data_IF_438972980381
#
_entry.id   IF_438972980381
#
_cell.length_a   1.000
_cell.length_b   1.000
_cell.length_c   1.000
_cell.angle_alpha   90.00
_cell.angle_beta   90.00
_cell.angle_gamma   90.00
#
_symmetry.space_group_name_H-M   'P 1'
#
loop_
_entity.id
_entity.type
_entity.pdbx_description
1 polymer ?
#
# COMPACT_ATOMS: atom_id res chain seq x y z
N UNK A 1 38.77 11.19 7.03
CA UNK A 1 37.55 10.36 7.97
C UNK A 1 36.17 10.90 8.34
N UNK A 2 34.84 10.41 8.11
CA UNK A 2 33.84 11.41 8.51
C UNK A 2 33.80 10.53 10.03
N UNK A 3 33.29 11.92 11.30
CA UNK A 3 33.67 11.46 12.63
C UNK A 3 32.50 9.74 12.63
N UNK A 4 31.64 9.58 11.96
CA UNK A 4 30.65 8.42 11.80
C UNK A 4 31.55 7.56 11.73
N UNK A 5 32.75 6.67 10.80
CA UNK A 5 33.32 6.16 10.06
C UNK A 5 34.59 5.59 11.53
N UNK A 6 34.78 6.93 12.48
CA UNK A 6 35.42 6.48 13.53
C UNK A 6 35.17 6.26 14.76
N UNK A 7 33.91 6.21 14.82
CA UNK A 7 33.07 5.57 15.67
C UNK A 7 32.69 3.81 14.99
N UNK A 8 32.29 3.89 14.25
CA UNK A 8 31.56 2.51 13.64
C UNK A 8 33.58 1.88 13.93
N UNK A 9 34.31 2.16 13.41
CA UNK A 9 35.62 1.20 13.73
C UNK A 9 36.29 1.09 14.97
N UNK A 10 35.62 2.10 15.72
CA UNK A 10 36.50 2.34 17.63
C UNK A 10 35.59 0.74 18.25
N UNK A 11 36.35 0.04 18.68
CA UNK A 11 36.33 -1.14 19.12
C UNK A 11 35.45 -0.76 20.82
N UNK A 12 35.84 0.34 21.21
CA UNK A 12 35.42 0.89 22.68
C UNK A 12 34.17 1.84 22.42
N UNK A 13 33.95 2.78 21.52
CA UNK A 13 33.65 3.72 21.30
C UNK A 13 32.07 3.73 20.33
N UNK A 14 32.04 2.47 20.17
CA UNK A 14 30.91 2.37 19.07
C UNK A 14 29.94 1.61 19.56
N UNK A 15 28.77 2.47 20.10
CA UNK A 15 27.27 2.11 19.97
C UNK A 15 26.24 2.17 19.53
N UNK A 16 26.37 1.68 18.03
CA UNK A 16 24.91 1.96 17.32
C UNK A 16 23.74 1.59 17.60
N UNK A 17 23.29 2.65 17.20
CA UNK A 17 21.38 2.78 17.58
C UNK A 17 20.98 2.77 16.18
N UNK A 18 20.13 1.63 16.05
CA UNK A 18 18.52 2.08 14.91
C UNK A 18 17.38 2.68 14.91
N UNK A 19 17.57 3.90 14.27
CA UNK A 19 16.24 4.87 14.62
C UNK A 19 15.07 4.03 13.25
N UNK A 20 13.87 3.77 13.27
CA UNK A 20 12.76 3.53 12.09
C UNK A 20 12.29 4.23 11.82
N UNK A 21 11.68 4.71 10.72
CA UNK A 21 11.10 5.91 10.43
C UNK A 21 9.87 5.37 9.32
N UNK A 22 8.59 4.90 9.83
CA UNK A 22 7.40 4.42 8.93
C UNK A 22 6.64 6.08 8.49
N UNK A 23 6.55 5.56 7.28
CA UNK A 23 5.36 6.95 7.06
C UNK A 23 4.52 6.35 5.88
N UNK A 24 3.18 6.93 5.66
CA UNK A 24 2.09 6.67 5.17
C UNK A 24 1.26 7.75 4.73
N UNK A 25 0.97 8.50 3.66
CA UNK A 25 0.38 9.84 3.44
C UNK A 25 1.15 11.00 4.56
N UNK A 26 0.08 11.26 4.90
CA UNK A 26 0.82 12.53 6.23
C UNK A 26 1.11 12.16 7.67
N UNK A 27 0.85 10.83 7.72
CA UNK A 27 0.93 10.27 9.14
C UNK A 27 2.77 9.65 8.97
N UNK A 28 3.18 9.96 10.34
CA UNK A 28 4.74 8.80 10.24
C UNK A 28 4.77 8.62 11.71
N UNK A 29 5.26 7.30 12.29
CA UNK A 29 5.49 6.68 13.05
C UNK A 29 7.25 6.33 13.47
N UNK A 30 7.85 6.94 14.48
CA UNK A 30 9.07 6.82 14.26
C UNK A 30 9.81 6.05 15.57
N UNK A 31 10.09 4.82 15.82
CA UNK A 31 10.65 3.87 16.45
C UNK A 31 12.25 3.78 17.17
N UNK A 32 12.91 3.51 17.64
CA UNK A 32 14.17 3.56 18.29
C UNK A 32 14.41 2.20 18.85
N UNK A 33 15.63 1.25 18.36
CA UNK A 33 15.99 0.10 18.86
C UNK A 33 16.38 -0.01 19.96
N UNK A 34 17.15 1.30 20.99
CA UNK A 34 17.47 1.55 22.04
C UNK A 34 16.05 1.54 23.25
N UNK A 35 16.89 1.52 24.23
CA UNK A 35 16.25 1.23 25.61
C UNK A 35 15.33 2.74 25.96
N UNK A 36 15.69 4.20 25.46
CA UNK A 36 15.30 5.23 25.69
C UNK A 36 14.82 5.70 24.07
N UNK A 37 13.77 6.62 24.57
CA UNK A 37 13.53 7.57 23.57
C UNK A 37 14.60 8.43 22.92
N UNK A 38 15.07 8.70 21.27
CA UNK A 38 15.67 9.55 21.06
C UNK A 38 15.32 11.03 19.92
N UNK A 39 15.67 11.83 20.33
CA UNK A 39 14.89 13.18 19.54
C UNK A 39 16.20 13.09 18.66
N UNK A 40 15.80 12.96 17.33
CA UNK A 40 16.44 13.35 16.34
C UNK A 40 16.02 14.26 15.35
N UNK A 41 16.74 15.90 14.93
CA UNK A 41 15.91 16.48 13.88
C UNK A 41 14.43 16.63 14.14
N UNK A 42 14.32 17.09 15.16
CA UNK A 42 12.99 17.58 15.96
C UNK A 42 11.92 16.22 15.91
N UNK A 43 12.43 15.30 15.90
CA UNK A 43 11.41 14.09 15.52
C UNK A 43 11.98 12.98 16.91
N UNK A 44 10.89 12.75 17.72
CA UNK A 44 10.94 11.97 19.10
C UNK A 44 11.17 10.61 18.38
N UNK A 45 11.62 9.86 18.72
CA UNK A 45 11.40 7.99 18.34
C UNK A 45 11.58 7.42 19.34
N UNK A 46 10.24 6.64 19.79
CA UNK A 46 9.67 5.97 20.77
C UNK A 46 11.01 4.24 20.71
N UNK A 47 11.34 4.48 22.14
CA UNK A 47 11.80 2.81 22.45
C UNK A 47 11.18 1.69 22.28
N UNK A 48 11.07 1.16 21.23
CA UNK A 48 10.19 -0.49 20.69
C UNK A 48 11.08 -1.79 20.53
N UNK A 49 10.50 -2.44 21.28
CA UNK A 49 11.20 -3.67 20.57
C UNK A 49 11.20 -4.30 19.48
N UNK A 50 11.95 -3.53 18.32
CA UNK A 50 11.99 -3.65 17.12
C UNK A 50 13.33 -4.48 16.98
N UNK A 51 13.20 -4.91 15.90
CA UNK A 51 13.98 -6.34 15.20
C UNK A 51 14.59 -6.48 13.74
N UNK A 52 15.37 -6.31 12.90
CA UNK A 52 15.30 -6.41 11.46
C UNK A 52 16.38 -7.64 11.42
N UNK A 53 15.84 -8.13 9.77
CA UNK A 53 16.80 -8.74 8.88
C UNK A 53 18.11 -8.41 8.70
N UNK A 54 18.85 -8.87 8.05
CA UNK A 54 20.36 -8.41 8.00
C UNK A 54 20.11 -7.49 6.74
N UNK A 55 20.46 -6.63 5.98
CA UNK A 55 20.59 -6.12 5.02
C UNK A 55 21.70 -6.03 4.40
N UNK A 56 21.76 -6.83 3.58
CA UNK A 56 22.60 -7.26 2.10
C UNK A 56 22.24 -6.17 0.95
N UNK A 57 23.82 -5.97 1.11
CA UNK A 57 24.13 -4.85 -0.11
C UNK A 57 25.32 -6.15 -0.88
N UNK A 58 24.96 -6.28 -2.03
CA UNK A 58 25.83 -6.93 -3.02
C UNK A 58 24.87 -6.11 -4.07
N UNK A 59 26.11 -6.15 -5.37
CA UNK A 59 25.97 -5.61 -6.97
C UNK A 59 24.47 -6.32 -7.90
N UNK A 60 24.52 -8.13 -7.57
CA UNK A 60 23.23 -8.77 -8.45
C UNK A 60 22.28 -7.70 -7.98
N UNK A 61 21.42 -8.35 -9.42
CA UNK A 61 20.27 -7.19 -9.37
C UNK A 61 18.43 -7.85 -8.70
N UNK A 62 18.99 -8.80 -7.53
CA UNK A 62 17.88 -9.40 -7.21
C UNK A 62 17.01 -8.18 -6.08
N UNK A 63 15.77 -8.99 -6.24
CA UNK A 63 15.03 -8.14 -5.08
C UNK A 63 15.30 -8.26 -3.71
N UNK A 64 15.50 -6.86 -2.86
CA UNK A 64 16.21 -7.61 -1.42
C UNK A 64 15.29 -6.62 -0.70
N UNK A 65 14.52 -7.71 0.22
CA UNK A 65 13.42 -7.66 1.15
C UNK A 65 14.18 -7.07 2.66
N UNK A 66 14.21 -6.53 3.48
CA UNK A 66 14.35 -6.32 4.60
C UNK A 66 12.94 -6.97 5.56
N UNK A 67 12.67 -8.07 6.45
CA UNK A 67 12.08 -8.12 7.32
C UNK A 67 11.93 -7.12 9.02
N UNK A 68 11.38 -6.89 8.83
CA UNK A 68 11.33 -6.36 10.46
C UNK A 68 10.30 -6.43 11.26
N UNK A 69 10.50 -7.12 12.54
CA UNK A 69 9.66 -7.67 13.42
C UNK A 69 9.02 -6.68 14.62
N UNK A 70 7.99 -6.04 15.06
CA UNK A 70 7.34 -5.19 16.12
C UNK A 70 6.43 -6.17 16.99
N UNK A 71 6.01 -5.62 18.27
CA UNK A 71 5.00 -6.62 19.10
C UNK A 71 3.75 -6.32 18.24
N UNK A 72 2.99 -7.03 18.34
CA UNK A 72 1.59 -7.25 17.23
C UNK A 72 1.29 -5.50 17.79
N UNK A 73 0.89 -5.12 18.86
CA UNK A 73 0.40 -3.70 19.36
C UNK A 73 0.97 -2.58 18.98
N UNK A 74 2.38 -2.88 18.05
CA UNK A 74 2.57 -1.71 17.89
C UNK A 74 1.68 -1.11 16.87
N UNK A 75 1.79 0.52 16.76
CA UNK A 75 0.67 1.57 16.08
C UNK A 75 0.91 1.52 14.96
N UNK A 76 2.23 1.11 14.33
CA UNK A 76 2.08 1.56 13.01
C UNK A 76 1.30 -0.24 12.46
N UNK A 77 1.98 -0.84 13.09
CA UNK A 77 1.32 -2.37 12.37
C UNK A 77 -0.09 -2.76 12.38
N UNK A 78 -0.47 -2.13 13.71
CA UNK A 78 -2.08 -2.49 14.14
C UNK A 78 -3.04 -1.59 12.80
N UNK A 79 -2.35 -0.65 12.12
CA UNK A 79 -2.78 -0.06 10.81
C UNK A 79 -3.17 -1.30 9.80
N UNK A 80 -3.04 -2.40 9.80
CA UNK A 80 -2.71 -3.58 8.96
C UNK A 80 -3.55 -4.72 9.34
N UNK A 81 -4.21 -4.59 10.64
CA UNK A 81 -4.78 -5.47 11.60
C UNK A 81 -6.46 -5.59 11.14
N UNK A 82 -7.03 -6.33 9.78
CA UNK A 82 -8.03 -6.74 9.15
C UNK A 82 -8.48 -5.36 8.44
N UNK A 83 -7.51 -4.67 8.35
CA UNK A 83 -7.64 -2.94 7.03
C UNK A 83 -6.42 -3.49 6.22
N UNK A 84 -7.25 -2.81 4.95
CA UNK A 84 -6.72 -2.93 3.71
C UNK A 84 -6.13 -1.21 3.02
N UNK A 85 -5.03 -0.86 3.76
CA UNK A 85 -4.96 0.75 3.85
C UNK A 85 -4.74 1.10 2.68
N UNK A 86 -5.08 2.08 2.10
CA UNK A 86 -5.05 2.57 0.32
C UNK A 86 -4.11 3.72 0.15
N UNK A 87 -3.20 3.22 1.26
CA UNK A 87 -1.67 4.29 0.39
C UNK A 87 -0.56 3.25 0.86
N UNK A 88 0.49 3.37 0.40
CA UNK A 88 1.82 2.59 0.55
C UNK A 88 2.54 3.39 1.22
N UNK A 89 3.00 2.90 2.60
CA UNK A 89 3.82 2.87 3.51
C UNK A 89 5.53 2.98 2.74
N UNK A 90 6.12 3.83 3.55
CA UNK A 90 7.33 4.05 3.48
C UNK A 90 8.49 3.34 4.73
N UNK A 91 9.60 2.97 4.75
CA UNK A 91 10.58 2.80 5.82
C UNK A 91 11.91 3.30 5.87
N UNK A 92 11.94 3.86 6.81
CA UNK A 92 13.64 4.75 6.60
C UNK A 92 14.27 4.38 7.67
N UNK A 93 15.32 3.58 7.68
CA UNK A 93 16.19 3.13 8.56
C UNK A 93 17.32 3.99 9.12
N UNK A 94 17.80 4.62 10.23
CA UNK A 94 19.24 4.96 9.93
C UNK A 94 19.45 4.52 11.20
N UNK A 95 21.19 5.03 11.12
CA UNK A 95 22.23 4.55 12.07
C UNK A 95 22.62 5.77 12.68
N UNK A 96 22.91 5.29 13.94
CA UNK A 96 23.54 6.76 14.93
C UNK A 96 24.43 6.11 15.65
N UNK A 97 25.53 6.42 15.71
CA UNK A 97 26.23 6.89 16.74
C UNK A 97 26.13 7.96 17.54
N UNK A 98 26.32 7.64 18.93
CA UNK A 98 25.83 8.45 20.34
C UNK A 98 27.41 9.08 20.27
N UNK A 99 27.73 10.39 20.19
CA UNK A 99 28.72 11.11 20.59
C UNK A 99 28.89 10.98 21.93
N UNK A 100 30.01 11.42 22.52
CA UNK A 100 30.56 11.95 23.98
C UNK A 100 29.25 12.63 24.90
N UNK A 101 29.06 13.57 23.70
CA UNK A 101 27.72 14.29 24.21
C UNK A 101 26.43 13.62 23.55
N UNK A 102 25.44 13.77 24.66
CA UNK A 102 23.68 13.36 23.79
C UNK A 102 23.04 13.70 22.65
N UNK A 103 24.11 14.40 21.53
CA UNK A 103 23.80 15.19 20.70
C UNK A 103 24.09 13.85 19.35
N UNK A 104 22.64 13.55 18.53
CA UNK A 104 22.74 12.50 17.61
C UNK A 104 23.25 13.15 15.86
N UNK A 105 24.31 13.41 16.09
CA UNK A 105 25.10 14.28 14.83
C UNK A 105 25.51 13.92 14.07
N UNK A 106 25.93 12.30 14.09
CA UNK A 106 26.73 12.21 13.51
C UNK A 106 25.36 10.39 12.49
N UNK A 107 24.99 10.93 11.84
CA UNK A 107 24.13 9.55 11.26
C UNK A 107 23.86 9.18 9.49
N UNK A 108 23.67 8.09 9.56
CA UNK A 108 23.51 7.67 8.55
C UNK A 108 22.32 6.55 7.96
N UNK A 109 21.92 7.05 6.57
CA UNK A 109 20.45 5.94 6.11
C UNK A 109 21.30 4.93 6.16
N UNK A 110 20.93 3.64 6.32
CA UNK A 110 21.36 2.12 6.14
C UNK A 110 20.16 1.57 5.19
N UNK A 111 18.98 1.89 5.40
CA UNK A 111 18.04 1.48 4.52
C UNK A 111 17.10 2.12 4.30
N UNK A 112 16.18 2.42 2.79
CA UNK A 112 15.12 3.14 2.42
C UNK A 112 14.06 1.80 1.41
N UNK A 113 12.90 1.89 2.14
CA UNK A 113 12.27 1.01 1.02
C UNK A 113 10.83 1.36 1.18
N UNK A 114 9.88 0.52 0.48
CA UNK A 114 8.27 0.34 0.47
C UNK A 114 7.66 -0.99 1.40
N UNK A 115 6.61 -0.87 2.26
CA UNK A 115 6.33 -1.71 2.71
C UNK A 115 5.46 -2.66 1.87
N UNK A 116 5.44 -4.35 1.19
CA UNK A 116 5.33 -4.69 0.66
C UNK A 116 3.81 -5.36 1.63
N UNK A 117 4.39 -6.11 2.78
CA UNK A 117 3.02 -6.65 3.86
C UNK A 117 3.24 -6.81 5.20
N UNK A 118 2.62 -6.67 5.92
CA UNK A 118 2.44 -6.91 7.00
C UNK A 118 1.57 -8.47 7.69
N UNK A 119 2.41 -9.12 8.88
CA UNK A 119 2.08 -10.28 8.33
C UNK A 119 1.75 -10.75 10.09
N UNK A 120 0.83 -11.09 10.99
CA UNK A 120 0.84 -11.54 12.34
C UNK A 120 0.76 -12.98 12.38
N UNK A 121 2.06 -13.69 12.79
CA UNK A 121 2.38 -15.20 13.01
C UNK A 121 1.64 -15.50 14.08
N UNK A 122 1.09 -16.85 14.14
CA UNK A 122 -0.17 -17.45 15.16
C UNK A 122 0.03 -17.02 16.39
N UNK A 123 1.55 -16.82 16.63
CA UNK A 123 1.79 -16.54 18.39
C UNK A 123 1.06 -15.61 18.64
N UNK A 124 0.67 -14.66 17.84
CA UNK A 124 -0.27 -13.39 18.25
C UNK A 124 0.53 -12.70 18.67
N UNK A 125 1.87 -12.62 19.12
CA UNK A 125 2.54 -11.57 19.74
C UNK A 125 3.76 -10.34 19.27
N UNK A 126 3.46 -11.00 17.58
CA UNK A 126 4.92 -9.97 17.33
C UNK A 126 3.78 -9.63 15.83
N UNK A 127 4.31 -9.04 14.75
CA UNK A 127 4.13 -8.18 13.48
C UNK A 127 5.58 -8.56 12.72
N UNK A 128 4.98 -8.91 11.59
CA UNK A 128 6.60 -9.21 10.68
C UNK A 128 6.30 -7.87 9.74
N UNK A 129 6.45 -6.79 9.20
CA UNK A 129 6.88 -6.46 8.48
C UNK A 129 7.74 -6.41 7.25
N UNK A 130 7.45 -6.75 5.98
CA UNK A 130 8.39 -6.93 4.88
C UNK A 130 8.67 -5.71 4.15
N UNK A 131 9.47 -5.22 4.15
CA UNK A 131 10.00 -4.48 3.17
C UNK A 131 10.87 -4.20 2.33
N UNK A 132 10.50 -3.98 0.91
CA UNK A 132 11.31 -3.96 -0.15
C UNK A 132 12.01 -2.64 -0.61
N UNK A 133 13.42 -3.18 -0.63
CA UNK A 133 14.12 -2.09 -1.00
C UNK A 133 14.15 -0.83 -2.27
N UNK A 134 13.78 0.34 -2.29
CA UNK A 134 13.85 1.17 -3.26
C UNK A 134 14.63 0.58 -4.58
N UNK A 135 15.83 0.13 -4.64
CA UNK A 135 16.70 -0.05 -5.78
C UNK A 135 16.37 -1.40 -6.53
N UNK A 136 15.41 -1.79 -5.68
CA UNK A 136 14.61 -2.86 -6.11
C UNK A 136 13.65 -2.13 -7.39
N UNK A 137 13.26 -1.10 -6.82
CA UNK A 137 12.37 -0.92 -8.45
C UNK A 137 13.04 -0.62 -9.73
N UNK A 138 14.67 -0.71 -9.72
CA UNK A 138 15.18 -0.58 -11.02
C UNK A 138 15.15 -1.64 -11.46
N UNK A 139 14.87 -3.25 -10.62
CA UNK A 139 14.75 -4.81 -11.54
C UNK A 139 13.57 -4.36 -12.05
N UNK A 140 12.73 -3.72 -12.45
CA UNK A 140 11.34 -3.60 -13.14
C UNK A 140 11.73 -4.31 -14.93
N UNK A 141 11.31 -5.29 -15.02
CA UNK A 141 11.06 -5.87 -17.07
C UNK A 141 11.24 -4.25 -17.66
N UNK A 142 11.48 -3.83 -18.24
CA UNK A 142 10.72 -2.47 -19.79
C UNK A 142 10.43 -3.09 -20.76
N UNK A 143 9.33 -3.05 -21.54
CA UNK A 143 8.44 -2.56 -21.48
C UNK A 143 7.37 -2.94 -20.46
N UNK A 144 6.89 -2.53 -19.59
CA UNK A 144 6.12 -3.24 -18.74
C UNK A 144 4.27 -3.35 -19.49
N UNK A 145 4.39 -2.14 -21.01
CA UNK A 145 2.97 -2.94 -21.41
C UNK A 145 3.35 -4.16 -22.50
N UNK A 146 2.56 -5.08 -22.39
CA UNK A 146 2.31 -5.67 -23.53
C UNK A 146 1.18 -5.59 -24.51
N UNK A 147 1.50 -6.10 -25.68
CA UNK A 147 0.47 -6.05 -26.85
C UNK A 147 -0.71 -6.78 -26.47
N UNK A 148 -1.51 -6.23 -25.68
CA UNK A 148 -2.74 -7.51 -25.33
C UNK A 148 -4.20 -6.53 -25.86
N UNK A 149 -5.30 -7.03 -25.74
CA UNK A 149 -6.60 -6.79 -26.54
C UNK A 149 -6.75 -5.63 -25.11
N UNK A 150 -6.88 -6.17 -23.98
CA UNK A 150 -7.42 -5.31 -22.57
C UNK A 150 -6.58 -4.09 -22.47
N UNK A 151 -7.22 -3.45 -21.64
CA UNK A 151 -6.45 -2.45 -21.22
C UNK A 151 -5.66 -2.71 -19.79
N UNK A 152 -4.32 -1.92 -20.36
CA UNK A 152 -3.10 -2.21 -19.17
C UNK A 152 -3.38 -1.32 -18.09
N UNK A 153 -4.39 -0.37 -18.37
CA UNK A 153 -4.41 0.73 -17.20
C UNK A 153 -5.49 0.09 -16.24
N UNK A 154 -4.95 1.04 -14.48
CA UNK A 154 -5.48 0.59 -13.88
C UNK A 154 -6.49 1.73 -13.59
N UNK A 155 -7.62 1.43 -13.20
CA UNK A 155 -9.17 2.61 -13.55
C UNK A 155 -8.38 3.62 -12.08
N UNK A 156 -8.55 5.08 -12.84
CA UNK A 156 -8.81 6.08 -12.20
C UNK A 156 -7.08 6.55 -12.00
N UNK A 157 -6.12 5.80 -12.46
CA UNK A 157 -4.51 5.97 -12.69
C UNK A 157 -4.16 7.49 -13.56
N UNK A 158 -3.05 7.96 -13.70
CA UNK A 158 -2.77 9.11 -14.50
C UNK A 158 -2.70 8.32 -16.21
N UNK A 159 -2.69 7.32 -16.05
CA UNK A 159 -3.12 6.58 -17.61
C UNK A 159 -3.90 6.25 -17.81
N UNK A 160 -4.78 6.14 -17.00
CA UNK A 160 -6.59 6.25 -17.87
C UNK A 160 -7.27 7.61 -17.63
N UNK A 161 -6.44 8.45 -16.99
CA UNK A 161 -7.60 9.72 -16.86
C UNK A 161 -8.76 9.89 -16.28
N UNK A 162 -9.65 8.84 -16.09
CA UNK A 162 -10.77 9.03 -15.51
C UNK A 162 -10.82 9.60 -14.19
N UNK A 163 -11.53 11.01 -13.76
CA UNK A 163 -12.17 11.61 -13.07
C UNK A 163 -12.65 10.52 -11.70
N UNK A 164 -12.06 9.92 -10.94
CA UNK A 164 -12.97 8.97 -9.85
C UNK A 164 -13.76 10.00 -8.98
N UNK A 165 -13.94 11.44 -9.34
CA UNK A 165 -15.20 12.25 -8.60
C UNK A 165 -16.06 12.56 -9.77
N UNK A 166 -16.53 11.71 -10.96
CA UNK A 166 -17.68 11.47 -11.82
C UNK A 166 -18.09 10.50 -11.59
N UNK A 167 -17.48 9.25 -11.56
CA UNK A 167 -18.13 8.31 -11.12
C UNK A 167 -18.29 7.24 -10.01
N UNK A 168 -18.73 7.84 -8.69
CA UNK A 168 -19.28 7.94 -7.37
C UNK A 168 -20.28 8.23 -6.62
N UNK A 169 -20.99 7.54 -5.44
CA UNK A 169 -22.02 7.52 -4.88
C UNK A 169 -21.29 7.53 -2.89
N UNK A 170 -22.08 8.70 -2.87
CA UNK A 170 -21.43 8.57 -1.50
C UNK A 170 -23.23 8.40 -0.21
N UNK A 171 -23.44 7.69 0.40
CA UNK A 171 -24.18 7.39 1.34
C UNK A 171 -24.51 6.49 2.23
N UNK A 172 -25.27 6.54 3.56
CA UNK A 172 -24.65 6.07 4.67
C UNK A 172 -24.94 4.32 4.44
N UNK A 173 -24.50 3.52 4.79
CA UNK A 173 -24.38 1.88 5.02
C UNK A 173 -25.90 1.50 5.66
N UNK A 174 -26.56 0.95 5.08
CA UNK A 174 -28.40 0.88 5.45
C UNK A 174 -28.36 -0.44 6.53
N UNK A 175 -27.11 -1.17 6.11
CA UNK A 175 -27.13 -2.57 6.42
C UNK A 175 -25.96 -3.29 6.48
N UNK A 176 -25.76 -4.19 7.00
CA UNK A 176 -24.47 -4.91 6.44
C UNK A 176 -23.40 -4.79 6.90
N UNK A 177 -22.54 -3.51 7.68
CA UNK A 177 -21.79 -3.29 7.37
C UNK A 177 -20.45 -3.97 7.76
N UNK A 178 -20.71 -4.96 9.19
CA UNK A 178 -19.74 -6.14 9.57
C UNK A 178 -19.48 -7.20 8.33
N UNK A 179 -20.57 -7.63 7.45
CA UNK A 179 -20.55 -8.71 6.61
C UNK A 179 -20.53 -8.64 5.05
N UNK A 180 -19.93 -9.17 4.26
CA UNK A 180 -19.44 -8.73 2.99
C UNK A 180 -20.70 -8.59 2.25
N UNK A 181 -21.90 -8.40 2.64
CA UNK A 181 -23.01 -8.21 1.75
C UNK A 181 -23.38 -6.76 2.21
N UNK A 182 -23.17 -5.42 2.03
CA UNK A 182 -23.96 -3.86 2.54
C UNK A 182 -24.52 -3.24 1.80
N UNK A 183 -25.70 -2.58 2.12
CA UNK A 183 -26.52 -1.87 1.90
C UNK A 183 -26.31 -0.56 1.80
N UNK A 184 -26.17 0.04 0.81
CA UNK A 184 -25.14 1.67 0.26
C UNK A 184 -26.37 2.17 -0.09
N UNK A 185 -27.34 3.19 0.49
CA UNK A 185 -28.49 3.82 -0.05
C UNK A 185 -27.71 5.01 -0.87
N UNK A 186 -28.69 4.83 -2.25
CA UNK A 186 -28.42 5.60 -3.16
C UNK A 186 -27.46 4.55 -4.28
N UNK A 187 -26.98 3.68 -4.13
CA UNK A 187 -26.59 2.95 -5.09
C UNK A 187 -26.89 2.36 -6.21
N UNK A 188 -28.88 2.27 -5.83
CA UNK A 188 -29.70 2.02 -7.07
C UNK A 188 -29.67 2.87 -8.16
N UNK A 189 -28.99 4.49 -7.53
CA UNK A 189 -29.05 5.39 -9.10
C UNK A 189 -28.50 4.87 -10.05
N UNK A 190 -27.69 3.81 -10.15
CA UNK A 190 -27.28 3.45 -11.49
C UNK A 190 -27.77 2.24 -11.54
N UNK A 191 -27.42 1.24 -12.79
CA UNK A 191 -28.09 0.10 -13.23
C UNK A 191 -27.38 -1.19 -12.71
N UNK A 192 -27.93 -2.29 -12.20
CA UNK A 192 -27.28 -3.81 -11.79
C UNK A 192 -26.44 -3.60 -12.57
N UNK A 193 -25.18 -4.01 -11.64
CA UNK A 193 -23.48 -4.21 -12.20
C UNK A 193 -22.75 -2.74 -12.18
N UNK A 194 -23.04 -1.75 -12.15
CA UNK A 194 -22.96 0.06 -12.16
C UNK A 194 -20.84 -0.65 -11.64
N UNK A 195 -21.46 -0.91 -10.60
CA UNK A 195 -20.17 -0.76 -9.10
C UNK A 195 -19.56 -1.77 -8.88
N UNK A 196 -19.91 -2.67 -10.19
CA UNK A 196 -19.15 -4.32 -10.19
C UNK A 196 -17.72 -4.35 -10.91
N UNK A 197 -16.56 -4.81 -10.19
CA UNK A 197 -15.22 -4.17 -10.10
C UNK A 197 -14.71 -3.06 -9.89
N UNK A 198 -15.53 -2.27 -8.73
CA UNK A 198 -15.06 -0.89 -8.47
C UNK A 198 -14.88 -1.43 -6.97
N UNK A 199 -14.48 -0.53 -6.15
CA UNK A 199 -14.46 -0.78 -4.80
C UNK A 199 -15.34 0.74 -3.91
N UNK A 200 -15.38 0.22 -2.57
CA UNK A 200 -15.85 0.96 -1.75
C UNK A 200 -15.18 1.57 -0.36
N UNK A 201 -14.89 2.58 -0.18
CA UNK A 201 -14.73 3.42 1.01
C UNK A 201 -15.33 3.60 2.09
N UNK A 202 -14.92 3.13 3.58
CA UNK A 202 -15.45 3.85 4.39
C UNK A 202 -14.92 4.80 4.60
N UNK A 203 -15.88 6.35 5.02
CA UNK A 203 -15.31 7.85 5.19
C UNK A 203 -15.37 8.44 6.47
N UNK A 204 -15.14 7.30 7.77
CA UNK A 204 -14.96 7.52 8.92
C UNK A 204 -13.61 6.61 9.69
N UNK A 205 -12.65 7.68 9.96
CA UNK A 205 -11.78 6.98 10.48
C UNK A 205 -10.44 6.34 9.41
N UNK A 206 -9.65 5.50 9.81
CA UNK A 206 -8.79 5.02 8.69
C UNK A 206 -9.76 4.72 7.22
N UNK A 207 -8.91 5.04 6.23
CA UNK A 207 -9.67 4.58 4.64
C UNK A 207 -9.12 3.31 4.35
N UNK A 208 -10.35 2.63 4.93
CA UNK A 208 -10.35 1.24 4.65
C UNK A 208 -11.07 0.79 3.01
N UNK A 209 -10.56 0.47 2.08
CA UNK A 209 -11.06 -0.03 0.25
C UNK A 209 -10.85 -1.23 0.51
N UNK A 210 -12.59 -2.01 0.44
CA UNK A 210 -13.14 -3.03 0.10
C UNK A 210 -13.61 -2.94 -1.37
N UNK A 211 -13.35 -4.39 -2.40
CA UNK A 211 -13.66 -4.40 -3.67
C UNK A 211 -14.86 -5.19 -3.94
N UNK A 212 -15.50 -4.17 -4.99
CA UNK A 212 -16.97 -4.80 -4.98
C UNK A 212 -17.31 -5.89 -6.39
N UNK A 213 -17.17 -7.10 -5.77
CA UNK A 213 -17.77 -8.25 -6.71
C UNK A 213 -19.00 -8.01 -7.63
N UNK A 214 -19.94 -7.57 -6.42
CA UNK A 214 -21.15 -7.73 -7.53
C UNK A 214 -22.13 -6.51 -6.65
N UNK A 215 -22.94 -6.14 -7.64
CA UNK A 215 -23.85 -4.90 -7.43
C UNK A 215 -25.05 -5.52 -8.14
N UNK A 216 -26.30 -4.90 -7.20
CA UNK A 216 -27.88 -5.18 -7.51
C UNK A 216 -28.38 -4.24 -6.45
N UNK A 217 -29.24 -3.35 -7.33
CA UNK A 217 -29.79 -2.26 -6.87
C UNK A 217 -28.96 -1.90 -5.42
N UNK A 218 -29.58 -1.57 -4.43
CA UNK A 218 -28.71 -0.92 -3.11
C UNK A 218 -27.66 -1.63 -2.40
N UNK A 219 -27.65 -3.08 -2.80
CA UNK A 219 -26.78 -3.87 -2.63
C UNK A 219 -25.46 -4.43 -3.18
N UNK A 220 -24.57 -4.25 -2.61
CA UNK A 220 -22.84 -4.19 -2.81
C UNK A 220 -22.14 -5.51 -2.36
N UNK A 221 -22.09 -6.69 -2.85
CA UNK A 221 -21.65 -7.86 -2.35
C UNK A 221 -19.71 -7.63 -2.67
N UNK A 222 -18.78 -7.36 -1.37
CA UNK A 222 -17.85 -7.19 -1.29
C UNK A 222 -16.96 -8.38 -1.22
N UNK A 223 -15.80 -8.33 -1.87
CA UNK A 223 -14.89 -9.94 -1.63
C UNK A 223 -14.58 -9.85 -0.05
N UNK A 224 -14.19 -8.45 1.00
CA UNK A 224 -13.75 -9.25 2.27
C UNK A 224 -14.56 -7.85 2.64
N UNK A 225 -15.60 -8.25 4.25
CA UNK A 225 -15.74 -7.40 5.18
C UNK A 225 -15.66 -6.73 5.42
N UNK A 226 -15.66 -5.24 6.17
CA UNK A 226 -14.87 -4.44 6.48
C UNK A 226 -14.55 -5.02 8.01
N UNK A 227 -13.78 -4.29 8.27
CA UNK A 227 -12.82 -4.54 9.94
C UNK A 227 -14.08 -4.23 10.43
N UNK A 228 -14.39 -3.03 10.82
CA UNK A 228 -15.09 -2.58 12.08
C UNK A 228 -16.86 -2.54 10.92
N UNK A 229 -17.78 -2.68 12.19
CA UNK A 229 -18.91 -2.65 11.43
C UNK A 229 -19.02 -1.05 11.27
N UNK A 230 -19.62 -0.91 10.27
CA UNK A 230 -19.66 0.26 9.62
C UNK A 230 -21.44 1.25 9.30
N UNK A 231 -21.84 0.11 9.71
CA UNK A 231 -23.71 0.43 9.45
C UNK A 231 -23.92 1.53 10.08
N UNK A 232 -24.72 2.49 9.08
CA UNK A 232 -24.80 4.01 9.57
C UNK A 232 -24.11 4.91 9.40
N UNK A 233 -22.87 4.58 9.03
CA UNK A 233 -21.97 5.69 8.75
C UNK A 233 -22.02 5.89 7.04
N UNK A 234 -20.98 6.94 6.68
CA UNK A 234 -21.47 7.08 5.21
C UNK A 234 -19.73 6.46 4.62
N UNK A 235 -20.39 5.60 3.66
CA UNK A 235 -19.23 5.12 2.21
C UNK A 235 -19.39 6.20 1.16
N UNK A 236 -18.48 5.72 -0.10
CA UNK A 236 -18.58 6.41 -0.83
C UNK A 236 -17.96 4.89 -1.76
N UNK A 237 -19.18 5.04 -2.79
CA UNK A 237 -18.62 3.55 -3.83
C UNK A 237 -18.09 4.25 -5.27
N UNK A 238 -17.42 3.79 -5.78
CA UNK A 238 -16.93 4.54 -7.08
C UNK A 238 -16.93 3.04 -8.08
N UNK A 239 -17.23 3.79 -9.41
CA UNK A 239 -17.54 2.91 -10.55
C UNK A 239 -16.81 1.76 -10.74
N UNK A 240 -16.19 0.54 -11.36
CA UNK A 240 -15.48 -0.39 -12.08
C UNK A 240 -15.51 -0.23 -13.72
N UNK A 241 -14.17 -0.81 -13.88
CA UNK A 241 -14.14 -1.12 -15.47
C UNK A 241 -14.03 -2.33 -15.47
N UNK A 242 -14.45 -2.96 -16.83
CA UNK A 242 -14.44 -4.31 -17.63
C UNK A 242 -13.20 -4.24 -18.41
N UNK A 243 -12.21 -3.14 -18.82
CA UNK A 243 -10.79 -3.16 -19.38
C UNK A 243 -10.81 -2.89 -20.63
N UNK A 244 -12.40 -3.10 -20.98
CA UNK A 244 -13.02 -3.35 -22.75
C UNK A 244 -12.94 -1.95 -23.54
N UNK A 245 -12.37 -1.85 -24.69
CA UNK A 245 -12.38 -0.67 -25.55
C UNK A 245 -13.90 -0.36 -25.85
N UNK A 246 -14.45 -1.31 -25.97
CA UNK A 246 -16.16 -1.19 -26.68
C UNK A 246 -17.29 -1.51 -25.49
N UNK A 247 -16.22 -1.88 -24.33
CA UNK A 247 -17.46 -1.63 -22.88
C UNK A 247 -17.14 -0.64 -22.13
N UNK A 248 -17.02 -1.04 -20.76
CA UNK A 248 -16.87 0.30 -20.12
C UNK A 248 -16.12 1.64 -20.86
N UNK A 249 -15.45 1.38 -21.61
CA UNK A 249 -14.40 2.61 -21.49
C UNK A 249 -15.28 3.42 -22.64
N UNK A 250 -15.79 3.27 -23.59
CA UNK A 250 -16.86 3.95 -24.45
C UNK A 250 -18.15 3.90 -24.05
N UNK A 251 -19.00 3.06 -23.31
CA UNK A 251 -20.55 2.87 -22.63
C UNK A 251 -20.11 3.57 -21.34
N UNK A 252 -19.18 3.37 -20.69
CA UNK A 252 -19.36 4.26 -18.90
C UNK A 252 -18.59 5.41 -18.74
N UNK A 253 -17.92 5.40 -19.48
CA UNK A 253 -16.35 6.45 -19.27
C UNK A 253 -15.99 7.57 -20.28
N UNK A 254 -16.70 7.16 -21.18
CA UNK A 254 -16.36 7.63 -23.15
C UNK A 254 -14.56 8.22 -22.48
N UNK A 255 -13.94 7.41 -22.95
CA UNK A 255 -13.04 7.14 -22.32
C UNK A 255 -11.89 6.81 -23.30
N UNK A 256 -12.46 6.30 -24.49
CA UNK A 256 -11.34 5.22 -25.56
C UNK A 256 -10.24 5.89 -25.92
N UNK A 257 -10.29 7.26 -26.33
CA UNK A 257 -8.85 8.09 -26.48
C UNK A 257 -7.44 7.83 -25.70
N UNK A 258 -7.74 7.44 -24.05
CA UNK A 258 -7.29 6.92 -23.32
C UNK A 258 -6.72 5.85 -22.54
N UNK A 259 -7.37 4.64 -24.03
CA UNK A 259 -7.48 3.09 -23.56
C UNK A 259 -6.30 2.77 -23.53
N UNK A 260 -5.15 1.61 -22.64
CA UNK A 260 -3.98 1.21 -23.05
C UNK A 260 -4.11 -0.09 -23.54
N UNK A 261 -4.71 -0.38 -24.52
CA UNK A 261 -4.55 -1.30 -24.75
C UNK A 261 -4.85 -1.50 -26.25
N UNK A 262 -4.84 -2.62 -26.88
CA UNK A 262 -5.23 -2.92 -28.86
C UNK A 262 -5.90 -3.64 -29.29
N UNK A 263 -7.22 -3.43 -28.87
CA UNK A 263 -8.35 -3.77 -29.37
C UNK A 263 -8.72 -4.38 -30.37
N UNK A 264 -7.63 -4.29 -31.79
CA UNK A 264 -7.53 -5.30 -32.66
C UNK A 264 -6.73 -6.51 -33.12
N UNK A 265 -5.93 -6.38 -31.61
CA UNK A 265 -4.60 -7.61 -31.48
C UNK A 265 -5.29 -9.17 -31.95
N UNK A 266 -5.06 -9.81 -32.94
CA UNK A 266 -5.98 -11.10 -33.13
C UNK A 266 -5.69 -12.18 -31.77
N UNK A 267 -6.61 -12.58 -31.04
CA UNK A 267 -6.92 -13.30 -29.78
C UNK A 267 -6.18 -14.82 -30.52
N UNK A 268 -5.93 -15.30 -31.69
CA UNK A 268 -5.41 -16.95 -32.04
C UNK A 268 -4.00 -16.24 -32.98
N UNK A 269 -3.17 -17.30 -32.39
CA UNK A 269 -1.91 -16.94 -33.83
C UNK A 269 -1.99 -16.91 -34.92
N UNK A 270 -2.29 -16.40 -36.02
CA UNK A 270 -2.56 -16.75 -37.29
C UNK A 270 -1.65 -17.78 -38.14
N UNK A 271 -0.51 -17.55 -37.48
CA UNK A 271 0.97 -18.38 -38.01
C UNK A 271 0.84 -19.95 -37.50
N UNK A 272 -0.25 -20.34 -36.86
CA UNK A 272 -0.45 -21.67 -35.74
C UNK A 272 -2.32 -22.34 -36.56
N UNK A 273 -2.54 -21.73 -36.49
CA UNK A 273 -4.20 -21.94 -37.24
C UNK A 273 -3.93 -21.89 -38.59
N UNK A 274 -3.17 -22.19 -39.51
CA UNK A 274 -2.77 -21.95 -41.00
C UNK A 274 -4.37 -21.04 -41.69
N UNK A 275 -4.33 -20.63 -42.62
CA UNK A 275 -5.29 -19.78 -43.29
C UNK A 275 -6.22 -20.98 -43.95
#
# INVERSE_FOLDING_TARGET
>A
MSSFDTYETSVDSSRPIEIYKFAMGSTTWTYTSWSQEVTVSALDYVATPIKRSRIVQATDQKTRNVTVTVPSENPFAAQYINISPGETASLTIIRLQPDESPSFNTQVMIFKGTVQSVSFPRDGYTAEIVVRSIESAKNQILPRVTYAGMCSHSLYDEGCGVDPGLFNVTGPIASGGATAEITLTGANAEADGYWTGGYVTALSGTQDFRFVVKHVGNVLTLLLPFAADITGLNAQVFAGCDHVATGHCAGKFENVLEFGGFPFVPNKNLFESGL
#
